data_IF_201531874170
#
_entry.id   IF_201531874170
#
_cell.length_a   1.000
_cell.length_b   1.000
_cell.length_c   1.000
_cell.angle_alpha   90.00
_cell.angle_beta   90.00
_cell.angle_gamma   90.00
#
_symmetry.space_group_name_H-M   'P 1'
#
loop_
_entity.id
_entity.type
_entity.pdbx_description
1 polymer ?
#
# COMPACT_ATOMS: atom_id res chain seq x y z
N UNK A 1 -22.95 6.48 -52.58
CA UNK A 1 -24.15 7.25 -51.38
C UNK A 1 -25.44 7.29 -51.39
N UNK A 2 -25.94 6.06 -51.21
CA UNK A 2 -27.69 5.80 -51.69
C UNK A 2 -28.68 5.48 -50.55
N UNK A 3 -29.87 5.76 -50.47
CA UNK A 3 -30.55 5.57 -50.07
C UNK A 3 -31.04 5.43 -48.26
N UNK A 4 -29.97 5.27 -47.53
CA UNK A 4 -30.17 5.71 -46.10
C UNK A 4 -30.30 7.46 -45.91
N UNK A 5 -29.52 8.27 -46.81
CA UNK A 5 -29.67 9.82 -46.33
C UNK A 5 -31.09 10.19 -47.04
N UNK A 6 -31.82 9.44 -47.34
CA UNK A 6 -33.08 10.19 -47.88
C UNK A 6 -34.60 9.01 -47.22
N UNK A 7 -34.26 8.29 -46.33
CA UNK A 7 -35.51 7.69 -45.41
C UNK A 7 -36.09 8.97 -44.46
N UNK A 8 -37.29 9.18 -44.21
CA UNK A 8 -37.82 10.21 -43.13
C UNK A 8 -37.18 9.85 -42.10
N UNK A 9 -37.49 10.56 -41.00
CA UNK A 9 -37.03 10.17 -39.62
C UNK A 9 -37.73 9.46 -38.95
N UNK A 10 -39.06 9.32 -38.78
CA UNK A 10 -39.68 8.19 -38.48
C UNK A 10 -38.79 6.95 -38.81
N UNK A 11 -38.79 6.69 -39.88
CA UNK A 11 -38.15 5.14 -40.52
C UNK A 11 -36.63 4.73 -39.60
N UNK A 12 -36.02 5.90 -39.62
CA UNK A 12 -34.60 6.23 -39.27
C UNK A 12 -34.59 5.67 -37.76
N UNK A 13 -35.99 6.28 -36.67
CA UNK A 13 -35.70 6.43 -35.34
C UNK A 13 -35.89 4.61 -35.08
N UNK A 14 -37.67 4.49 -36.40
CA UNK A 14 -37.54 2.83 -35.65
C UNK A 14 -36.51 2.06 -35.54
N UNK A 15 -35.42 2.46 -37.15
CA UNK A 15 -33.95 1.25 -37.10
C UNK A 15 -33.41 1.39 -35.64
N UNK A 16 -33.27 2.62 -35.20
CA UNK A 16 -32.56 3.25 -34.20
C UNK A 16 -32.92 2.89 -33.08
N UNK A 17 -34.20 2.12 -32.60
CA UNK A 17 -34.78 1.58 -31.33
C UNK A 17 -34.19 0.16 -31.54
N UNK A 18 -33.98 -0.33 -32.61
CA UNK A 18 -33.09 -1.94 -32.74
C UNK A 18 -32.00 -2.18 -32.59
N UNK A 19 -31.03 -1.24 -32.95
CA UNK A 19 -29.69 -1.21 -32.57
C UNK A 19 -29.33 -1.02 -31.08
N UNK A 20 -27.92 -2.39 -30.81
CA UNK A 20 -28.16 -2.11 -30.15
C UNK A 20 -26.57 -0.96 -29.65
N UNK A 21 -25.84 -1.24 -28.76
CA UNK A 21 -25.08 0.38 -28.17
C UNK A 21 -23.83 0.49 -28.73
N UNK A 22 -23.40 -0.71 -29.74
CA UNK A 22 -22.01 -0.78 -30.47
C UNK A 22 -22.61 0.08 -31.76
N UNK A 23 -23.73 -0.66 -32.33
CA UNK A 23 -24.44 -0.37 -33.87
C UNK A 23 -24.91 0.63 -33.68
N UNK A 24 -25.51 1.58 -32.36
CA UNK A 24 -26.11 2.92 -32.51
C UNK A 24 -24.95 3.95 -33.16
N UNK A 25 -24.11 3.82 -32.05
CA UNK A 25 -22.29 4.51 -31.92
C UNK A 25 -22.36 4.32 -33.62
N UNK A 26 -21.59 3.44 -34.08
CA UNK A 26 -21.64 3.76 -35.43
C UNK A 26 -22.61 4.13 -36.54
N UNK A 27 -23.61 3.83 -36.51
CA UNK A 27 -24.80 4.32 -37.12
C UNK A 27 -24.95 5.49 -37.22
N UNK A 28 -24.59 6.49 -35.81
CA UNK A 28 -24.36 8.06 -35.94
C UNK A 28 -23.30 8.95 -36.01
N UNK A 29 -22.27 8.11 -36.69
CA UNK A 29 -21.09 8.24 -37.63
C UNK A 29 -21.18 8.39 -38.98
N UNK A 30 -22.47 7.90 -39.47
CA UNK A 30 -23.00 7.72 -41.12
C UNK A 30 -22.98 8.73 -42.00
N UNK A 31 -23.98 9.70 -41.10
CA UNK A 31 -24.41 11.21 -41.95
C UNK A 31 -25.14 11.63 -40.90
N UNK A 32 -25.20 13.63 -41.23
CA UNK A 32 -25.77 14.58 -40.39
C UNK A 32 -27.35 13.85 -39.35
N UNK A 33 -28.02 12.83 -40.59
CA UNK A 33 -29.33 12.53 -40.31
C UNK A 33 -29.51 11.91 -39.26
N UNK A 34 -28.28 10.48 -39.54
CA UNK A 34 -28.66 9.14 -38.73
C UNK A 34 -27.92 9.62 -37.11
N UNK A 35 -26.74 11.12 -37.13
CA UNK A 35 -26.17 11.54 -35.74
C UNK A 35 -27.88 11.96 -34.92
N UNK A 36 -28.27 12.91 -35.76
CA UNK A 36 -29.32 13.68 -35.62
C UNK A 36 -30.74 12.65 -34.64
N UNK A 37 -30.80 11.63 -35.22
CA UNK A 37 -31.87 10.49 -34.75
C UNK A 37 -31.06 9.51 -33.71
N UNK A 38 -29.90 9.71 -33.78
CA UNK A 38 -29.18 8.32 -32.55
C UNK A 38 -28.87 9.23 -31.58
N UNK A 39 -28.64 10.78 -31.21
CA UNK A 39 -28.58 11.43 -30.06
C UNK A 39 -29.02 11.09 -28.87
N UNK A 40 -30.64 10.90 -28.77
CA UNK A 40 -31.28 11.01 -27.94
C UNK A 40 -31.03 9.96 -27.01
N UNK A 41 -30.97 8.60 -27.90
CA UNK A 41 -31.09 7.06 -27.35
C UNK A 41 -29.10 7.21 -26.95
N UNK A 42 -28.30 7.82 -27.75
CA UNK A 42 -26.69 7.45 -27.07
C UNK A 42 -26.57 8.03 -26.24
N UNK A 43 -26.89 9.37 -25.90
CA UNK A 43 -27.07 9.89 -24.65
C UNK A 43 -28.10 9.73 -23.80
N UNK A 44 -29.32 8.57 -23.60
CA UNK A 44 -29.86 8.44 -22.94
C UNK A 44 -29.60 8.04 -21.77
N UNK A 45 -28.37 7.16 -21.71
CA UNK A 45 -27.92 6.80 -20.37
C UNK A 45 -26.06 7.28 -20.34
N UNK A 46 -26.24 8.61 -19.41
CA UNK A 46 -24.69 8.94 -19.00
C UNK A 46 -24.04 8.46 -17.90
N UNK A 47 -22.81 8.07 -17.80
CA UNK A 47 -21.64 7.27 -16.93
C UNK A 47 -20.60 7.96 -16.78
N UNK A 48 -20.33 8.43 -15.29
CA UNK A 48 -19.12 8.88 -15.13
C UNK A 48 -18.84 8.79 -13.79
N UNK A 49 -17.50 8.60 -13.15
CA UNK A 49 -16.81 7.75 -12.19
C UNK A 49 -16.69 8.92 -11.21
N UNK A 50 -15.96 9.21 -10.39
CA UNK A 50 -15.81 9.47 -8.86
C UNK A 50 -14.15 10.12 -9.42
N UNK A 51 -13.98 10.69 -10.36
CA UNK A 51 -12.62 11.63 -10.53
C UNK A 51 -12.34 12.98 -10.96
N UNK A 52 -11.69 13.99 -10.68
CA UNK A 52 -11.93 15.04 -11.15
C UNK A 52 -12.15 15.23 -13.17
N UNK A 53 -11.89 14.24 -13.84
CA UNK A 53 -11.94 14.06 -15.33
C UNK A 53 -13.50 13.74 -14.96
N UNK A 54 -14.35 12.36 -14.89
CA UNK A 54 -15.84 12.52 -14.28
C UNK A 54 -16.64 13.74 -14.14
N UNK A 55 -15.86 14.26 -12.94
CA UNK A 55 -16.42 15.68 -12.43
C UNK A 55 -17.25 16.41 -13.96
N UNK A 56 -15.78 17.25 -14.34
CA UNK A 56 -15.96 18.00 -15.15
C UNK A 56 -16.76 17.07 -16.99
N UNK A 57 -16.71 16.07 -17.06
CA UNK A 57 -17.70 15.33 -18.13
C UNK A 57 -19.01 15.63 -17.66
N UNK A 58 -19.00 15.92 -16.52
CA UNK A 58 -20.75 15.47 -16.05
C UNK A 58 -20.76 16.88 -16.11
N UNK A 59 -20.09 17.93 -15.57
CA UNK A 59 -20.30 19.58 -15.76
C UNK A 59 -20.40 20.09 -17.29
N UNK A 60 -19.44 19.73 -18.16
CA UNK A 60 -20.07 19.83 -19.65
C UNK A 60 -20.67 19.59 -20.10
N UNK A 61 -21.47 18.23 -19.96
CA UNK A 61 -22.31 17.70 -19.93
C UNK A 61 -23.69 18.50 -19.56
N UNK A 62 -24.07 18.67 -18.65
CA UNK A 62 -25.26 19.24 -18.08
C UNK A 62 -25.19 20.52 -18.54
N UNK A 63 -24.08 21.24 -18.99
CA UNK A 63 -23.83 22.60 -19.59
C UNK A 63 -24.01 22.42 -21.26
N UNK A 64 -24.52 21.60 -21.86
CA UNK A 64 -24.73 21.51 -23.57
C UNK A 64 -25.92 21.24 -23.22
N UNK A 65 -26.54 21.04 -24.82
CA UNK A 65 -27.79 20.94 -25.71
C UNK A 65 -27.97 19.29 -25.38
N UNK A 66 -26.95 18.45 -25.00
CA UNK A 66 -27.62 17.00 -24.66
C UNK A 66 -27.91 16.78 -23.06
N UNK A 67 -28.14 17.60 -22.49
CA UNK A 67 -28.50 17.13 -21.15
C UNK A 67 -30.09 17.19 -21.26
N UNK A 68 -30.67 17.71 -22.10
CA UNK A 68 -32.12 17.38 -22.32
C UNK A 68 -32.12 15.52 -22.70
N UNK A 69 -31.22 15.17 -23.61
CA UNK A 69 -31.35 13.67 -23.32
C UNK A 69 -31.12 12.48 -22.34
N UNK A 70 -30.64 12.94 -22.22
CA UNK A 70 -30.27 12.09 -20.59
C UNK A 70 -31.38 11.89 -19.80
N UNK A 71 -31.36 10.78 -19.39
CA UNK A 71 -32.33 10.04 -18.62
C UNK A 71 -32.05 9.28 -17.65
N UNK A 72 -31.31 8.42 -18.07
CA UNK A 72 -30.17 7.19 -16.73
C UNK A 72 -28.77 8.23 -16.12
N UNK A 73 -28.86 8.87 -14.95
CA UNK A 73 -27.61 9.37 -14.63
C UNK A 73 -27.13 7.93 -13.77
N UNK A 74 -25.51 7.39 -14.45
CA UNK A 74 -24.76 6.27 -13.88
C UNK A 74 -23.93 7.29 -13.55
N UNK A 75 -23.60 7.27 -11.80
CA UNK A 75 -22.46 7.34 -10.73
C UNK A 75 -21.77 6.26 -10.62
N UNK A 76 -20.68 5.87 -10.61
CA UNK A 76 -19.48 4.83 -10.38
C UNK A 76 -18.43 5.66 -9.33
N UNK A 77 -18.83 5.64 -7.93
CA UNK A 77 -18.41 5.68 -6.93
C UNK A 77 -17.38 4.80 -6.58
N UNK A 78 -15.84 5.90 -6.08
CA UNK A 78 -14.78 5.32 -5.56
C UNK A 78 -14.75 4.76 -4.29
N UNK A 79 -13.95 3.92 -3.76
CA UNK A 79 -13.72 3.85 -2.31
C UNK A 79 -12.52 4.74 -1.95
N UNK A 80 -12.53 5.65 -0.83
CA UNK A 80 -12.47 6.74 -0.32
C UNK A 80 -11.05 6.52 0.15
N UNK A 81 -9.87 6.76 -0.15
CA UNK A 81 -8.50 6.61 1.01
C UNK A 81 -8.54 7.51 1.54
N UNK A 82 -7.94 7.62 3.10
CA UNK A 82 -7.33 7.87 3.84
C UNK A 82 -6.27 9.41 3.34
N UNK A 83 -6.70 10.75 3.18
CA UNK A 83 -6.10 11.38 3.24
C UNK A 83 -4.55 11.97 3.64
N UNK A 84 -4.46 11.38 4.58
CA UNK A 84 -3.10 11.56 5.49
C UNK A 84 -1.99 10.63 4.52
N UNK A 85 -2.62 9.32 4.16
CA UNK A 85 -1.51 8.75 3.38
C UNK A 85 -0.67 9.14 2.18
N UNK A 86 -0.74 10.85 2.19
CA UNK A 86 0.19 11.28 1.24
C UNK A 86 1.02 11.48 1.91
N UNK A 87 1.35 11.55 3.25
CA UNK A 87 2.36 11.65 4.17
C UNK A 87 3.13 10.42 3.75
N UNK A 88 4.50 10.31 3.67
CA UNK A 88 5.31 9.25 4.38
C UNK A 88 5.35 8.70 5.18
N UNK A 89 5.54 9.49 6.67
CA UNK A 89 6.17 8.99 7.86
C UNK A 89 4.98 8.29 8.65
N UNK A 90 3.42 9.02 7.92
CA UNK A 90 2.02 8.18 8.33
C UNK A 90 1.83 6.85 7.78
N UNK A 91 2.01 6.81 6.70
CA UNK A 91 2.34 5.74 5.89
C UNK A 91 3.27 4.81 6.04
N UNK A 92 3.90 5.19 6.23
CA UNK A 92 4.87 4.20 7.31
C UNK A 92 5.28 3.78 8.56
N UNK A 93 4.34 4.37 9.10
CA UNK A 93 4.26 4.58 10.81
C UNK A 93 2.71 3.57 10.63
N UNK A 94 1.53 4.02 10.05
CA UNK A 94 0.25 3.83 10.27
C UNK A 94 -0.82 2.85 9.19
N UNK A 95 0.22 2.99 8.49
CA UNK A 95 -0.92 2.03 6.91
C UNK A 95 -0.25 1.00 6.42
N UNK A 96 0.90 1.13 6.26
CA UNK A 96 1.91 -0.01 6.03
C UNK A 96 3.33 0.00 6.28
N UNK A 97 3.63 -0.51 6.90
CA UNK A 97 4.90 -0.75 7.83
C UNK A 97 6.04 -1.21 6.93
N UNK A 98 7.07 -0.89 7.12
CA UNK A 98 8.44 -1.51 6.13
C UNK A 98 8.66 -3.43 6.95
N UNK A 99 8.12 -3.95 8.22
CA UNK A 99 7.85 -4.76 8.90
C UNK A 99 7.02 -5.82 8.28
N UNK A 100 5.79 -4.83 7.76
CA UNK A 100 4.31 -5.86 7.66
C UNK A 100 4.72 -5.95 5.59
N UNK A 101 5.42 -5.04 5.16
CA UNK A 101 5.83 -5.17 3.54
C UNK A 101 6.95 -6.18 3.35
N UNK A 102 8.02 -6.53 4.20
CA UNK A 102 8.97 -7.49 4.40
C UNK A 102 8.07 -9.08 4.62
N UNK A 103 6.73 -9.11 5.34
CA UNK A 103 6.00 -10.13 5.87
C UNK A 103 5.68 -10.70 4.87
N UNK A 104 4.21 -10.03 3.66
CA UNK A 104 3.51 -9.27 3.08
C UNK A 104 4.26 -9.98 1.81
N UNK A 105 5.74 -9.46 1.66
CA UNK A 105 6.54 -10.12 0.34
C UNK A 105 6.98 -11.73 0.56
N UNK A 106 7.55 -12.39 1.91
CA UNK A 106 7.38 -13.47 1.45
C UNK A 106 6.07 -14.51 2.09
N UNK A 107 5.20 -13.94 2.35
CA UNK A 107 4.01 -14.61 2.29
C UNK A 107 3.26 -14.84 0.99
N UNK A 108 3.04 -13.81 0.39
CA UNK A 108 2.74 -13.44 -1.34
C UNK A 108 3.21 -13.18 -2.54
N UNK A 109 4.27 -13.32 -2.70
CA UNK A 109 5.00 -13.03 -3.81
C UNK A 109 4.58 -12.48 -4.51
N UNK A 110 4.14 -11.35 -4.69
CA UNK A 110 3.18 -10.29 -5.53
C UNK A 110 4.08 -9.77 -6.53
N UNK A 111 3.25 -10.04 -8.13
CA UNK A 111 3.89 -9.62 -9.44
C UNK A 111 3.02 -8.56 -10.08
N UNK A 112 3.51 -7.84 -10.02
CA UNK A 112 2.23 -6.79 -11.45
C UNK A 112 3.41 -6.96 -12.75
N UNK A 113 3.27 -7.44 -13.41
CA UNK A 113 3.63 -7.52 -15.11
C UNK A 113 4.94 -7.93 -14.95
N UNK A 114 5.32 -9.20 -14.06
CA UNK A 114 6.50 -10.01 -13.74
C UNK A 114 7.52 -8.87 -12.87
N UNK A 115 7.25 -7.88 -12.28
CA UNK A 115 7.94 -7.38 -11.35
C UNK A 115 7.27 -7.16 -10.18
N UNK A 116 8.14 -7.52 -8.83
CA UNK A 116 7.91 -6.69 -7.58
C UNK A 116 7.97 -5.86 -7.20
N UNK A 117 6.67 -5.25 -6.75
CA UNK A 117 6.73 -4.03 -6.36
C UNK A 117 7.49 -3.36 -4.75
N UNK A 118 7.90 -2.20 -5.27
CA UNK A 118 8.91 -1.90 -4.19
C UNK A 118 7.99 -0.98 -3.23
N UNK A 119 8.42 -0.98 -2.07
CA UNK A 119 7.64 -0.45 -1.54
C UNK A 119 7.24 0.72 -1.05
N UNK A 120 8.00 1.64 -2.15
CA UNK A 120 8.44 2.92 -2.26
C UNK A 120 7.10 3.30 -3.76
N UNK A 121 7.35 2.34 -4.65
CA UNK A 121 6.37 2.26 -5.56
C UNK A 121 4.91 2.21 -5.14
N UNK A 122 4.42 0.90 -4.36
CA UNK A 122 2.95 1.25 -3.15
C UNK A 122 2.40 2.50 -3.01
N UNK A 123 3.77 3.06 -1.95
CA UNK A 123 3.56 4.36 -1.88
C UNK A 123 2.75 5.39 -2.53
N UNK A 124 3.68 5.67 -3.39
CA UNK A 124 3.70 6.51 -5.05
C UNK A 124 1.94 5.94 -5.59
N UNK A 125 1.63 4.88 -5.53
CA UNK A 125 0.46 5.23 -5.84
C UNK A 125 -0.49 5.19 -5.13
N UNK A 126 -0.61 5.01 -3.92
CA UNK A 126 -1.53 5.65 -3.04
C UNK A 126 -1.05 7.18 -2.62
N UNK A 127 -0.18 7.20 -2.53
CA UNK A 127 -0.15 9.04 -2.57
C UNK A 127 -1.07 9.77 -3.63
N UNK A 128 -0.50 9.20 -5.52
CA UNK A 128 -1.53 9.78 -6.26
C UNK A 128 -2.65 9.54 -6.00
N UNK A 129 -3.31 8.26 -5.69
CA UNK A 129 -4.54 7.68 -5.22
C UNK A 129 -5.56 9.44 -4.51
N UNK A 130 -4.85 8.96 -3.38
CA UNK A 130 -5.28 10.07 -2.14
C UNK A 130 -5.31 11.18 -2.85
N UNK A 131 -3.99 11.74 -3.58
CA UNK A 131 -4.13 13.26 -4.13
C UNK A 131 -5.58 13.64 -4.64
N UNK A 132 -5.37 12.77 -5.74
CA UNK A 132 -6.30 13.24 -6.67
C UNK A 132 -8.02 13.22 -5.91
N UNK A 133 -8.09 12.22 -5.01
CA UNK A 133 -9.42 12.28 -4.08
C UNK A 133 -9.34 12.87 -3.53
N UNK A 134 -8.68 13.74 -2.72
CA UNK A 134 -8.86 15.19 -2.16
C UNK A 134 -8.55 16.64 -2.90
N UNK A 135 -8.42 16.22 -4.07
CA UNK A 135 -8.71 17.53 -4.89
C UNK A 135 -10.01 17.60 -5.67
N UNK A 136 -10.81 16.13 -5.39
CA UNK A 136 -12.46 16.19 -5.58
C UNK A 136 -13.02 16.69 -4.53
N UNK A 137 -12.85 16.07 -3.24
CA UNK A 137 -13.44 16.57 -2.14
C UNK A 137 -13.16 17.73 -1.49
N UNK A 138 -11.94 18.69 -1.99
CA UNK A 138 -11.60 19.82 -1.44
C UNK A 138 -12.54 20.70 -2.01
N UNK A 139 -12.97 21.41 -1.16
CA UNK A 139 -14.34 22.57 -0.76
C UNK A 139 -15.50 21.62 -1.11
N UNK A 140 -15.62 20.50 -1.03
CA UNK A 140 -17.03 19.95 -1.55
C UNK A 140 -17.55 20.13 -3.63
N UNK A 141 -16.27 20.13 -3.96
CA UNK A 141 -16.48 20.10 -4.95
C UNK A 141 -17.27 19.43 -5.73
N UNK A 142 -17.04 18.24 -5.72
CA UNK A 142 -18.08 16.98 -6.08
C UNK A 142 -19.70 17.22 -5.64
N UNK A 143 -19.86 17.50 -4.67
CA UNK A 143 -21.41 18.24 -3.82
C UNK A 143 -21.72 19.38 -5.14
N UNK A 144 -21.02 20.19 -4.97
CA UNK A 144 -21.36 21.59 -6.03
C UNK A 144 -21.57 21.70 -7.45
N UNK A 145 -20.51 20.65 -8.23
CA UNK A 145 -20.87 20.10 -9.17
C UNK A 145 -21.82 19.20 -9.88
N UNK A 146 -21.80 18.25 -8.79
CA UNK A 146 -23.23 17.06 -9.29
C UNK A 146 -24.52 18.02 -8.82
N UNK A 147 -24.71 18.89 -7.49
CA UNK A 147 -26.06 19.24 -7.81
C UNK A 147 -26.39 20.57 -8.87
N UNK A 148 -25.18 21.01 -9.33
CA UNK A 148 -25.35 21.61 -10.29
C UNK A 148 -25.48 21.60 -11.41
N UNK A 149 -25.27 20.11 -11.44
CA UNK A 149 -25.41 19.05 -13.10
C UNK A 149 -26.99 18.66 -12.89
N UNK A 150 -27.27 18.43 -11.79
CA UNK A 150 -28.39 18.12 -11.61
C UNK A 150 -29.82 18.40 -11.98
N UNK A 151 -29.59 19.78 -11.97
CA UNK A 151 -30.60 21.26 -12.14
C UNK A 151 -30.78 20.84 -13.50
N UNK A 152 -29.54 20.61 -14.49
CA UNK A 152 -29.60 20.98 -15.52
C UNK A 152 -30.05 19.46 -16.57
N UNK A 153 -30.20 18.62 -16.01
CA UNK A 153 -30.72 17.58 -16.71
C UNK A 153 -32.35 17.45 -16.27
N UNK A 154 -32.58 18.42 -16.72
CA UNK A 154 -34.10 18.39 -16.84
C UNK A 154 -35.11 16.96 -16.90
N UNK A 155 -34.56 16.13 -17.51
CA UNK A 155 -35.51 14.56 -18.57
C UNK A 155 -34.83 13.45 -17.63
N UNK A 156 -33.86 13.81 -16.62
CA UNK A 156 -33.14 12.83 -15.72
C UNK A 156 -34.54 11.92 -15.02
N UNK A 157 -34.70 10.85 -15.00
CA UNK A 157 -35.13 9.50 -14.13
C UNK A 157 -34.69 8.78 -13.25
N UNK A 158 -33.79 8.78 -13.76
CA UNK A 158 -33.06 7.59 -12.52
C UNK A 158 -31.86 8.19 -12.51
N UNK A 159 -31.22 7.89 -11.15
CA UNK A 159 -29.63 7.94 -11.02
C UNK A 159 -28.92 6.37 -10.67
N UNK A 160 -28.33 5.86 -11.37
CA UNK A 160 -27.43 4.39 -10.80
C UNK A 160 -26.68 4.67 -9.75
N UNK A 161 -26.30 4.12 -8.67
CA UNK A 161 -24.80 4.37 -8.41
C UNK A 161 -24.51 2.89 -7.97
N UNK A 162 -23.11 2.99 -8.66
CA UNK A 162 -22.50 1.21 -8.31
C UNK A 162 -20.74 1.70 -7.88
N UNK A 163 -20.38 0.79 -6.97
CA UNK A 163 -19.55 1.18 -6.02
C UNK A 163 -18.06 0.09 -6.68
N UNK A 164 -17.50 0.52 -7.25
CA UNK A 164 -16.26 -0.04 -7.88
C UNK A 164 -15.30 -0.48 -6.67
N UNK A 165 -14.84 -1.25 -6.51
CA UNK A 165 -13.38 -1.86 -5.67
C UNK A 165 -12.20 -1.16 -6.89
N UNK A 166 -10.96 -0.63 -6.07
CA UNK A 166 -10.15 -0.43 -7.49
C UNK A 166 -9.99 -1.65 -8.75
N UNK A 167 -10.20 -0.78 -9.78
CA UNK A 167 -10.17 -1.75 -10.96
C UNK A 167 -9.13 -2.67 -10.98
N UNK A 168 -7.93 -2.63 -10.31
CA UNK A 168 -6.95 -3.48 -9.85
C UNK A 168 -7.00 -4.15 -8.39
N UNK A 169 -7.99 -5.88 -8.89
CA UNK A 169 -8.13 -6.97 -8.42
C UNK A 169 -6.71 -7.12 -7.49
N UNK A 170 -5.35 -6.83 -7.99
CA UNK A 170 -4.52 -7.00 -7.55
C UNK A 170 -3.86 -6.61 -6.45
N UNK A 171 -4.70 -5.45 -5.83
CA UNK A 171 -4.57 -4.45 -4.83
C UNK A 171 -5.48 -4.27 -3.54
N UNK A 172 -6.73 -5.95 -4.04
CA UNK A 172 -7.60 -6.32 -2.62
C UNK A 172 -7.21 -6.61 -1.25
N UNK A 173 -5.58 -7.22 -1.42
CA UNK A 173 -4.98 -7.31 -0.23
C UNK A 173 -4.61 -6.47 0.55
N UNK A 174 -4.22 -5.48 0.33
CA UNK A 174 -4.37 -4.04 0.80
C UNK A 174 -5.41 -3.03 1.08
N UNK A 175 -6.95 -3.65 0.67
CA UNK A 175 -8.07 -2.63 0.98
C UNK A 175 -8.38 -2.51 2.45
N UNK A 176 -8.34 -3.24 3.11
CA UNK A 176 -8.75 -3.37 4.69
C UNK A 176 -7.68 -2.30 5.15
N UNK A 177 -6.62 -1.60 4.68
CA UNK A 177 -5.56 -0.67 5.76
C UNK A 177 -5.76 0.65 4.79
N UNK A 178 -6.41 1.11 4.04
CA UNK A 178 -6.49 2.42 3.08
C UNK A 178 -7.64 2.93 2.88
N UNK A 179 -8.72 2.28 3.24
CA UNK A 179 -10.67 2.52 3.00
C UNK A 179 -11.07 3.18 4.30
N UNK A 180 -11.55 4.60 4.29
CA UNK A 180 -11.99 5.35 5.23
C UNK A 180 -13.50 4.60 5.29
N UNK A 181 -13.21 3.22 5.99
CA UNK A 181 -14.60 2.53 6.12
C UNK A 181 -15.04 3.17 7.70
N UNK A 182 -16.49 3.91 7.79
CA UNK A 182 -17.44 3.39 9.10
C UNK A 182 -16.91 2.56 10.12
N UNK A 183 -16.28 2.40 10.86
CA UNK A 183 -15.71 1.53 11.60
C UNK A 183 -16.67 0.28 11.83
N UNK A 184 -16.04 -0.68 10.85
CA UNK A 184 -16.76 -2.35 10.60
C UNK A 184 -16.78 -2.87 11.85
N UNK A 185 -17.71 -2.77 12.51
CA UNK A 185 -17.63 -3.25 13.68
C UNK A 185 -17.71 -4.96 13.39
N UNK A 186 -16.98 -5.55 12.27
CA UNK A 186 -17.01 -7.21 11.69
C UNK A 186 -18.69 -7.49 11.44
N UNK A 187 -19.39 -6.87 12.18
CA UNK A 187 -20.75 -7.62 11.96
C UNK A 187 -21.69 -7.51 10.92
N UNK A 188 -21.56 -8.77 10.07
CA UNK A 188 -22.31 -8.64 9.20
C UNK A 188 -23.55 -8.96 9.17
N UNK A 189 -24.81 -7.83 8.93
CA UNK A 189 -26.08 -8.19 9.31
C UNK A 189 -26.66 -7.26 7.90
N UNK A 190 -27.71 -8.38 7.16
CA UNK A 190 -28.54 -7.50 5.94
C UNK A 190 -29.69 -6.19 6.57
N UNK A 191 -29.32 -5.09 5.84
CA UNK A 191 -30.20 -3.91 6.03
C UNK A 191 -31.63 -4.01 6.07
N UNK A 192 -32.38 -5.16 6.08
CA UNK A 192 -33.76 -5.58 6.29
C UNK A 192 -34.11 -6.61 8.00
N UNK A 193 -32.50 -7.07 8.27
CA UNK A 193 -32.15 -7.44 9.60
C UNK A 193 -32.53 -6.24 10.48
N UNK A 194 -31.81 -5.72 10.32
CA UNK A 194 -31.56 -4.58 11.48
C UNK A 194 -32.81 -3.75 12.20
N UNK A 195 -32.89 -4.05 13.52
CA UNK A 195 -33.70 -3.60 14.27
C UNK A 195 -33.75 -2.61 15.15
N UNK A 196 -34.07 -1.51 15.62
CA UNK A 196 -33.58 -0.56 16.59
C UNK A 196 -34.05 -1.24 17.84
N UNK A 197 -34.96 -1.68 18.28
CA UNK A 197 -35.44 -2.73 19.44
C UNK A 197 -34.51 -3.74 19.09
N UNK A 198 -33.57 -4.29 19.63
CA UNK A 198 -32.76 -5.63 19.61
C UNK A 198 -33.42 -6.47 20.61
N UNK A 199 -33.69 -7.50 20.17
CA UNK A 199 -34.13 -8.70 20.56
C UNK A 199 -33.47 -9.84 21.36
N UNK A 200 -33.96 -10.85 22.35
CA UNK A 200 -32.62 -11.99 22.36
C UNK A 200 -32.33 -12.87 21.29
N UNK A 201 -31.21 -12.70 20.62
CA UNK A 201 -30.27 -13.23 19.35
C UNK A 201 -30.00 -12.57 18.15
N UNK A 202 -30.03 -11.34 18.53
CA UNK A 202 -29.53 -10.29 17.64
C UNK A 202 -27.99 -10.10 17.52
N UNK A 203 -27.44 -10.42 16.26
CA UNK A 203 -25.74 -10.15 16.15
C UNK A 203 -25.37 -9.02 16.79
N UNK A 204 -25.91 -7.75 17.40
CA UNK A 204 -25.46 -6.79 17.44
C UNK A 204 -26.30 -6.23 19.03
N UNK A 205 -26.12 -5.30 19.48
CA UNK A 205 -26.60 -4.23 20.65
C UNK A 205 -26.09 -2.73 20.17
N UNK A 206 -27.19 -1.75 20.20
CA UNK A 206 -26.55 -0.64 20.63
C UNK A 206 -26.28 -0.37 22.05
N UNK A 207 -24.98 0.65 21.62
CA UNK A 207 -24.57 1.28 22.20
C UNK A 207 -24.79 2.97 22.52
N UNK A 208 -25.36 3.44 23.68
CA UNK A 208 -26.18 4.57 23.39
C UNK A 208 -25.34 5.99 24.24
N UNK A 209 -24.70 6.51 23.89
CA UNK A 209 -24.07 7.75 24.20
C UNK A 209 -24.72 9.32 25.19
N UNK A 210 -26.16 9.21 24.24
CA UNK A 210 -26.65 9.99 24.42
C UNK A 210 -28.08 9.69 25.19
N UNK A 211 -28.28 9.30 26.20
CA UNK A 211 -28.96 8.94 26.99
C UNK A 211 -30.69 9.34 26.58
N UNK A 212 -31.12 10.58 25.92
CA UNK A 212 -32.26 11.61 25.57
C UNK A 212 -32.75 10.32 24.46
N UNK A 213 -31.22 9.84 23.49
CA UNK A 213 -32.15 8.65 22.69
C UNK A 213 -32.15 7.71 22.84
N UNK A 214 -32.55 7.09 24.23
CA UNK A 214 -32.93 5.89 24.45
C UNK A 214 -34.23 5.23 23.84
N UNK A 215 -34.88 6.13 24.44
CA UNK A 215 -36.53 5.94 24.38
C UNK A 215 -37.00 5.51 22.95
N UNK A 216 -35.88 6.16 21.91
CA UNK A 216 -36.13 5.33 20.75
C UNK A 216 -35.94 3.91 20.02
N UNK A 217 -34.94 3.22 20.75
CA UNK A 217 -34.35 2.42 20.83
C UNK A 217 -35.49 1.11 21.43
N UNK A 218 -36.20 1.74 22.15
CA UNK A 218 -37.70 0.90 22.82
C UNK A 218 -38.63 0.41 22.02
N UNK A 219 -38.92 1.15 21.14
CA UNK A 219 -39.95 0.77 19.81
C UNK A 219 -39.29 0.48 18.66
N UNK A 220 -39.75 -0.14 17.45
CA UNK A 220 -39.98 -0.95 16.65
C UNK A 220 -39.61 0.39 15.64
N UNK A 221 -38.85 0.33 14.41
CA UNK A 221 -38.95 1.44 13.80
C UNK A 221 -40.51 1.65 13.16
N UNK A 222 -40.84 0.65 12.61
CA UNK A 222 -42.53 1.39 12.41
C UNK A 222 -42.96 2.20 13.09
N UNK A 223 -43.00 2.47 14.22
CA UNK A 223 -43.69 2.75 15.15
C UNK A 223 -43.09 4.46 15.51
N UNK A 224 -41.81 4.80 14.74
CA UNK A 224 -41.62 6.22 14.58
C UNK A 224 -41.90 7.07 13.28
N UNK A 225 -41.18 8.69 13.99
CA UNK A 225 -41.87 9.25 12.66
C UNK A 225 -40.69 9.50 12.02
N UNK A 226 -40.99 10.32 10.63
CA UNK A 226 -39.84 10.47 9.73
C UNK A 226 -38.61 11.50 10.15
N UNK A 227 -39.27 12.12 11.47
CA UNK A 227 -37.93 12.88 11.86
C UNK A 227 -37.34 12.45 12.62
N UNK A 228 -38.24 11.29 13.32
CA UNK A 228 -36.98 9.95 14.12
C UNK A 228 -35.90 9.41 13.00
N UNK A 229 -36.49 9.00 12.03
CA UNK A 229 -35.41 8.86 11.09
C UNK A 229 -34.12 9.44 10.88
N UNK A 230 -34.65 10.67 10.25
CA UNK A 230 -33.62 11.91 10.19
C UNK A 230 -32.64 12.40 11.40
N UNK A 231 -33.09 11.95 12.56
CA UNK A 231 -32.32 11.83 13.91
C UNK A 231 -31.73 11.29 13.85
N UNK A 232 -32.06 9.33 13.32
CA UNK A 232 -31.34 8.00 13.77
C UNK A 232 -30.41 8.61 12.51
N UNK A 233 -30.52 8.74 10.94
CA UNK A 233 -29.80 8.60 10.20
C UNK A 233 -28.43 9.85 10.36
N UNK A 234 -28.44 11.01 11.28
CA UNK A 234 -27.48 12.36 11.35
C UNK A 234 -26.77 11.85 12.54
N UNK A 235 -27.20 11.10 13.75
CA UNK A 235 -26.72 11.25 14.47
C UNK A 235 -26.23 9.37 14.47
N UNK A 236 -26.15 9.00 14.08
CA UNK A 236 -25.73 7.08 13.71
C UNK A 236 -24.08 7.71 13.93
N UNK A 237 -23.12 6.86 14.35
CA UNK A 237 -21.57 6.75 14.84
C UNK A 237 -21.36 7.91 15.30
N UNK A 238 -21.96 9.03 15.93
CA UNK A 238 -22.01 9.81 17.24
C UNK A 238 -22.13 9.70 18.20
N UNK A 239 -23.48 9.65 18.08
CA UNK A 239 -24.48 9.65 19.54
C UNK A 239 -24.80 7.86 19.72
N UNK A 240 -24.63 7.02 18.57
CA UNK A 240 -24.99 5.83 19.35
C UNK A 240 -24.72 4.86 17.86
N UNK A 241 -23.85 3.75 18.52
CA UNK A 241 -23.62 2.52 17.40
C UNK A 241 -23.58 1.47 17.33
N UNK A 242 -23.36 0.28 16.78
CA UNK A 242 -23.74 -0.68 16.93
C UNK A 242 -22.38 -1.65 17.40
N UNK A 243 -22.68 -1.84 18.13
CA UNK A 243 -21.60 -3.36 19.33
C UNK A 243 -22.08 -5.12 18.53
N UNK A 244 -21.22 -5.67 19.17
CA UNK A 244 -21.15 -7.02 18.97
C UNK A 244 -22.17 -7.03 20.12
N UNK A 245 -23.07 -8.24 20.11
CA UNK A 245 -24.20 -8.83 21.15
C UNK A 245 -23.55 -9.49 22.59
N UNK A 246 -22.12 -10.19 21.88
CA UNK A 246 -21.41 -10.07 22.90
C UNK A 246 -20.67 -9.54 24.35
N UNK A 247 -21.28 -8.57 23.84
CA UNK A 247 -20.60 -7.18 24.91
C UNK A 247 -22.34 -6.84 26.04
N UNK A 248 -23.35 -7.86 26.29
CA UNK A 248 -23.94 -7.45 27.25
C UNK A 248 -24.23 -8.27 28.13
N UNK A 249 -22.78 -9.28 28.47
CA UNK A 249 -22.59 -9.71 29.92
C UNK A 249 -21.87 -8.94 31.01
N UNK A 250 -22.57 -8.15 31.30
CA UNK A 250 -22.22 -7.43 32.53
C UNK A 250 -22.18 -8.64 34.17
N UNK A 251 -21.55 -9.72 33.94
CA UNK A 251 -21.06 -10.96 34.75
C UNK A 251 -20.01 -11.50 34.46
N UNK A 252 -18.66 -10.90 34.21
CA UNK A 252 -17.25 -11.50 34.44
C UNK A 252 -16.36 -10.05 34.18
N UNK A 253 -16.71 -8.89 34.28
CA UNK A 253 -15.45 -7.82 34.81
C UNK A 253 -14.86 -8.12 35.61
N UNK A 254 -15.23 -8.66 36.97
CA UNK A 254 -14.22 -8.66 37.85
C UNK A 254 -13.65 -9.81 37.85
N UNK A 255 -13.65 -11.01 36.45
CA UNK A 255 -13.03 -12.51 36.49
C UNK A 255 -12.08 -12.19 35.21
N UNK A 256 -12.77 -11.13 34.31
CA UNK A 256 -11.57 -10.21 32.76
C UNK A 256 -10.60 -9.79 33.70
N UNK A 257 -10.67 -8.68 34.51
CA UNK A 257 -9.96 -8.04 34.93
C UNK A 257 -9.13 -8.79 35.98
N UNK A 258 -9.41 -9.86 36.73
CA UNK A 258 -8.36 -10.74 37.74
C UNK A 258 -7.85 -11.45 36.70
N UNK A 259 -7.84 -11.90 35.42
CA UNK A 259 -7.25 -12.29 34.53
C UNK A 259 -6.26 -11.52 33.91
N UNK A 260 -6.60 -10.60 33.70
CA UNK A 260 -5.86 -9.45 32.92
C UNK A 260 -4.81 -9.25 33.88
N UNK A 261 -5.03 -9.05 35.15
CA UNK A 261 -4.11 -8.80 36.51
C UNK A 261 -3.17 -9.94 36.34
N UNK A 262 -3.40 -11.07 36.66
CA UNK A 262 -2.66 -11.93 36.45
C UNK A 262 -1.41 -12.55 35.43
N UNK A 263 -1.91 -12.17 34.02
CA UNK A 263 -1.22 -11.61 33.21
C UNK A 263 -0.63 -10.86 33.01
N UNK A 264 -1.08 -9.71 33.55
CA UNK A 264 0.21 -8.77 33.60
C UNK A 264 1.57 -8.90 34.81
N UNK A 265 0.70 -9.66 35.47
CA UNK A 265 1.94 -10.18 36.77
C UNK A 265 2.36 -11.34 35.76
N UNK A 266 2.40 -11.93 35.03
CA UNK A 266 3.01 -13.17 34.47
C UNK A 266 4.30 -12.13 33.29
N UNK A 267 3.65 -11.71 32.30
CA UNK A 267 4.14 -10.59 31.54
C UNK A 267 5.27 -9.82 32.35
N UNK A 268 4.83 -8.91 33.42
CA UNK A 268 6.00 -8.41 34.22
C UNK A 268 7.14 -9.40 34.77
N UNK A 269 6.98 -10.72 34.83
CA UNK A 269 8.06 -11.35 35.21
C UNK A 269 8.77 -11.86 34.33
N UNK A 270 8.05 -12.07 32.81
CA UNK A 270 8.98 -12.59 32.05
C UNK A 270 9.94 -11.15 31.57
N UNK A 271 9.17 -9.98 30.93
CA UNK A 271 9.89 -8.95 31.07
C UNK A 271 11.13 -8.91 31.88
N UNK A 272 11.13 -8.94 33.10
CA UNK A 272 12.32 -9.05 34.19
C UNK A 272 13.49 -10.25 34.13
N UNK A 273 12.85 -11.28 33.65
CA UNK A 273 13.48 -12.51 33.61
C UNK A 273 14.45 -12.25 31.87
N UNK A 274 13.67 -11.38 31.16
CA UNK A 274 14.33 -11.14 30.16
C UNK A 274 15.70 -10.16 29.73
N UNK A 275 14.96 -9.14 30.59
CA UNK A 275 15.92 -8.20 31.00
C UNK A 275 17.44 -8.52 31.79
N UNK A 276 17.10 -9.70 32.83
CA UNK A 276 18.49 -10.07 33.80
C UNK A 276 19.03 -11.09 32.59
N UNK A 277 18.33 -11.71 31.67
CA UNK A 277 19.05 -12.46 30.09
C UNK A 277 19.97 -11.31 29.38
N UNK A 278 19.54 -10.26 29.00
CA UNK A 278 20.00 -9.20 28.11
C UNK A 278 20.95 -8.62 29.41
N UNK A 279 20.85 -8.37 30.01
CA UNK A 279 22.28 -7.82 30.69
C UNK A 279 23.23 -8.72 31.08
N UNK A 280 22.84 -10.51 31.30
CA UNK A 280 24.02 -11.32 31.56
C UNK A 280 24.70 -11.29 29.50
N UNK A 281 24.04 -11.28 28.64
CA UNK A 281 24.74 -10.77 27.16
C UNK A 281 25.17 -9.82 27.08
N UNK A 282 24.79 -8.71 27.34
CA UNK A 282 25.89 -7.37 27.42
C UNK A 282 26.93 -7.61 28.40
N UNK A 283 27.08 -8.59 29.70
CA UNK A 283 28.22 -8.66 30.29
C UNK A 283 29.11 -9.33 29.77
N UNK A 284 28.80 -10.54 29.02
CA UNK A 284 29.54 -11.69 28.20
C UNK A 284 30.05 -11.31 26.88
N UNK A 285 29.61 -9.93 26.51
CA UNK A 285 29.89 -9.54 25.50
C UNK A 285 30.92 -8.48 25.36
N UNK A 286 30.77 -7.53 26.27
CA UNK A 286 31.91 -7.01 27.23
C UNK A 286 33.05 -7.83 27.47
N UNK A 287 33.35 -9.14 28.40
CA UNK A 287 33.97 -9.89 28.40
C UNK A 287 34.67 -10.62 26.99
N UNK A 288 33.75 -11.44 25.92
CA UNK A 288 34.49 -11.04 24.76
C UNK A 288 35.16 -9.84 24.15
N UNK A 289 34.77 -8.99 24.25
CA UNK A 289 35.42 -7.49 23.98
C UNK A 289 37.03 -7.22 24.02
N UNK A 290 36.80 -7.66 25.20
CA UNK A 290 38.16 -7.38 26.50
C UNK A 290 39.15 -8.61 25.67
N UNK A 291 38.66 -10.11 25.62
CA UNK A 291 39.84 -10.94 25.36
C UNK A 291 39.95 -10.70 23.79
N UNK A 292 38.63 -9.97 22.92
CA UNK A 292 39.75 -10.07 21.48
C UNK A 292 40.42 -9.08 21.36
N UNK A 293 40.50 -7.91 22.50
CA UNK A 293 41.03 -6.97 22.22
C UNK A 293 42.61 -7.32 22.73
N UNK A 294 42.47 -7.59 23.55
CA UNK A 294 44.55 -8.46 24.01
C UNK A 294 44.90 -9.44 23.07
N UNK A 295 44.19 -10.21 22.27
CA UNK A 295 43.93 -11.43 21.92
C UNK A 295 45.02 -10.17 19.99
N UNK A 296 44.11 -9.37 19.56
CA UNK A 296 44.86 -8.81 18.93
C UNK A 296 46.21 -7.36 19.25
N UNK A 297 46.57 -7.36 20.65
CA UNK A 297 48.01 -7.04 20.94
C UNK A 297 48.60 -8.57 20.84
N UNK A 298 48.52 -9.38 20.90
CA UNK A 298 49.25 -10.28 20.91
C UNK A 298 49.46 -11.12 19.72
N UNK A 299 48.12 -10.31 18.56
CA UNK A 299 48.73 -10.55 17.47
C UNK A 299 49.42 -9.68 16.47
N UNK A 300 49.91 -8.40 16.87
CA UNK A 300 50.34 -7.29 16.43
C UNK A 300 51.58 -7.85 16.94
N UNK A 301 52.41 -7.98 18.36
CA UNK A 301 53.33 -8.00 18.49
C UNK A 301 53.79 -9.43 17.51
N UNK A 302 53.38 -10.30 17.44
CA UNK A 302 53.60 -11.46 16.59
C UNK A 302 53.91 -11.45 15.36
N UNK A 303 53.33 -10.37 15.10
CA UNK A 303 53.44 -9.77 13.53
C UNK A 303 54.91 -8.86 13.20
N UNK A 304 55.06 -7.96 14.33
CA UNK A 304 56.01 -7.33 14.63
C UNK A 304 57.02 -7.76 14.59
N UNK A 305 57.46 -8.76 15.10
CA UNK A 305 58.51 -10.14 15.28
C UNK A 305 58.79 -10.76 14.49
N UNK A 306 58.05 -11.37 13.56
CA UNK A 306 57.68 -11.72 11.96
C UNK A 306 57.92 -10.53 11.18
N UNK A 307 58.08 -9.25 10.95
CA UNK A 307 58.31 -8.79 10.17
C UNK A 307 60.30 -8.55 10.15
N UNK A 308 60.30 -7.75 11.66
CA UNK A 308 61.84 -8.27 11.62
C UNK A 308 63.22 -9.36 11.60
N UNK A 309 62.21 -10.80 12.03
CA UNK A 309 62.54 -11.31 11.05
C UNK A 309 63.11 -11.67 9.60
N UNK A 310 61.51 -11.36 9.02
CA UNK A 310 61.90 -11.48 7.52
C UNK A 310 63.20 -10.42 6.94
N UNK A 311 62.90 -9.06 7.73
CA UNK A 311 64.34 -7.99 7.25
C UNK A 311 65.86 -9.02 7.24
N UNK A 312 66.14 -9.41 8.26
CA UNK A 312 67.34 -10.40 8.94
C UNK A 312 67.79 -11.36 7.97
N UNK A 313 66.15 -11.97 7.44
CA UNK A 313 66.67 -12.88 6.49
C UNK A 313 67.06 -12.22 5.23
N UNK A 314 66.20 -11.34 4.46
CA UNK A 314 66.80 -10.06 3.73
C UNK A 314 68.42 -10.06 3.82
N UNK A 315 68.72 -9.41 4.47
CA UNK A 315 70.15 -8.98 5.20
C UNK A 315 70.78 -9.67 4.96
N UNK A 316 70.85 -11.20 5.46
CA UNK A 316 71.65 -12.02 5.50
C UNK A 316 71.72 -12.71 3.96
N UNK A 317 70.33 -13.01 3.56
CA UNK A 317 70.99 -13.31 2.03
C UNK A 317 71.60 -12.26 1.34
N UNK A 318 71.52 -11.26 1.54
CA UNK A 318 72.43 -10.22 0.72
C UNK A 318 74.01 -10.52 1.30
N UNK A 319 73.94 -10.65 1.90
CA UNK A 319 74.97 -11.27 2.71
C UNK A 319 76.18 -12.33 1.84
N UNK A 320 75.30 -13.42 1.90
CA UNK A 320 75.59 -14.29 1.67
C UNK A 320 75.61 -14.53 -0.07
N UNK A 321 75.09 -14.04 -1.17
CA UNK A 321 75.08 -13.17 -2.57
C UNK A 321 76.39 -12.77 -2.12
N UNK A 322 76.76 -11.75 -1.43
CA UNK A 322 77.89 -10.90 -1.80
C UNK A 322 79.45 -11.74 -1.64
N UNK A 323 79.01 -12.76 -0.57
CA UNK A 323 80.35 -13.69 -0.75
C UNK A 323 80.23 -14.84 -1.77
N UNK A 324 79.30 -15.59 -1.84
CA UNK A 324 78.95 -15.81 -3.05
C UNK A 324 79.65 -15.48 -3.82
N UNK A 325 79.64 -13.91 -4.29
CA UNK A 325 80.32 -13.29 -5.62
C UNK A 325 81.55 -13.29 -5.22
N UNK A 326 82.31 -12.85 -3.96
CA UNK A 326 83.61 -12.69 -3.81
C UNK A 326 84.39 -13.89 -4.12
N UNK A 327 84.04 -15.44 -3.69
CA UNK A 327 84.37 -16.35 -3.72
C UNK A 327 84.40 -16.75 -5.43
N UNK A 328 83.76 -16.40 -6.28
CA UNK A 328 84.00 -17.09 -7.75
C UNK A 328 84.74 -16.12 -8.12
N UNK A 329 85.10 -15.31 -8.16
CA UNK A 329 85.64 -13.96 -8.25
C UNK A 329 87.39 -13.91 -8.28
N UNK A 330 87.52 -15.07 -6.57
CA UNK A 330 89.05 -15.56 -6.31
C UNK A 330 88.96 -16.53 -7.13
N UNK A 331 88.39 -17.60 -7.27
CA UNK A 331 88.29 -18.59 -8.04
C UNK A 331 88.44 -18.72 -9.43
N UNK A 332 88.17 -17.61 -10.29
CA UNK A 332 88.50 -17.30 -11.49
C UNK A 332 90.00 -16.70 -11.77
N UNK A 333 90.39 -15.71 -10.75
CA UNK A 333 91.60 -15.08 -10.72
C UNK A 333 92.38 -16.76 -10.46
N UNK A 334 92.54 -17.47 -9.69
CA UNK A 334 93.04 -18.53 -9.28
C UNK A 334 92.81 -19.43 -10.69
N UNK A 335 92.04 -19.50 -11.53
CA UNK A 335 91.86 -20.43 -12.40
C UNK A 335 92.56 -19.93 -13.41
N UNK A 336 92.71 -18.37 -14.02
CA UNK A 336 93.53 -17.65 -14.81
C UNK A 336 95.09 -17.50 -14.27
N UNK A 337 95.34 -17.94 -13.32
CA UNK A 337 96.90 -17.85 -12.71
C UNK A 337 97.32 -19.07 -12.98
N UNK A 338 96.48 -20.01 -12.97
CA UNK A 338 97.03 -21.56 -12.74
C UNK A 338 97.28 -21.67 -14.33
N UNK A 339 96.51 -21.68 -15.14
CA UNK A 339 96.40 -21.09 -16.78
C UNK A 339 97.64 -20.71 -17.38
N UNK A 340 97.94 -19.60 -16.39
CA UNK A 340 99.27 -19.02 -16.54
C UNK A 340 100.71 -20.22 -16.71
N UNK A 341 100.82 -20.17 -15.39
CA UNK A 341 102.04 -21.22 -14.74
C UNK A 341 101.86 -22.74 -15.78
N UNK A 342 100.67 -23.45 -16.07
CA UNK A 342 100.71 -24.12 -16.64
C UNK A 342 101.60 -23.94 -18.64
N UNK A 343 100.78 -22.47 -19.19
CA UNK A 343 101.72 -21.76 -20.21
C UNK A 343 103.18 -21.72 -20.23
N UNK A 344 103.77 -21.44 -19.02
CA UNK A 344 105.01 -20.93 -19.07
C UNK A 344 106.12 -21.63 -18.82
N UNK A 345 105.14 -23.07 -17.91
CA UNK A 345 105.65 -24.88 -18.15
C UNK A 345 105.51 -25.33 -19.41
N UNK A 346 105.03 -25.04 -20.20
CA UNK A 346 104.63 -25.78 -21.58
C UNK A 346 105.87 -25.22 -22.70
N UNK A 347 106.63 -24.01 -22.04
CA UNK A 347 107.65 -23.41 -23.63
C UNK A 347 108.92 -23.71 -23.27
N UNK A 348 109.20 -24.27 -21.68
CA UNK A 348 110.73 -24.32 -21.31
C UNK A 348 111.07 -26.01 -21.37
N UNK A 349 110.25 -27.11 -22.27
CA UNK A 349 110.67 -28.61 -22.51
C UNK A 349 110.68 -28.78 -23.91
#
# INVERSE_FOLDING_TARGET
>A
MGVMANLPFELLRLIVVELDSVSLKSFSLVNKSCRSVSTPDIFRSFKFEFSEQGMKKLEWLADSSLAQCVRILHYEASELVDPLIQHWDYFSACIYTPQEYARDQEDFRWELRGKQFSYRAIFSYFRKLARAQSMVLKERMDIHIFTGSLRNLSNLNTVKLSFHGTKEDQLLWFSNRLFLGVERVGIKVDPSEVRLKTEDGCLYAWQIEDPSLEHIFQKHMSKHSIGTYMLLHREVGQKFRAIPAMCKEKQTELDIVAHMQAENLSLADKLRAAEDKAFRYEEAATEAEAEIKDQNSIIREAQMTIHIHQQDILNWMAVAEWYQMKCFQCSNVLGQMMAFLQDTTSKDG
#
